data_IF_099883253224
#
_entry.id   IF_099883253224
#
_cell.length_a   1.000
_cell.length_b   1.000
_cell.length_c   1.000
_cell.angle_alpha   90.00
_cell.angle_beta   90.00
_cell.angle_gamma   90.00
#
_symmetry.space_group_name_H-M   'P 1'
#
loop_
_entity.id
_entity.type
_entity.pdbx_description
1 polymer ?
#
# COMPACT_ATOMS: atom_id res chain seq x y z
N UNK A 1 5.49 24.18 -19.24
CA UNK A 1 5.75 22.54 -19.06
C UNK A 1 4.39 22.09 -20.19
N UNK A 2 4.50 21.49 -20.94
CA UNK A 2 3.35 21.24 -21.85
C UNK A 2 3.02 19.42 -21.56
N UNK A 3 1.63 18.56 -21.30
CA UNK A 3 1.61 17.17 -21.12
C UNK A 3 1.42 17.17 -22.41
N UNK A 4 1.82 16.04 -22.61
CA UNK A 4 1.86 15.41 -23.88
C UNK A 4 1.22 13.69 -23.80
N UNK A 5 0.22 13.41 -24.46
CA UNK A 5 0.40 12.28 -24.53
C UNK A 5 1.13 11.02 -25.12
N UNK A 6 1.23 9.47 -24.07
CA UNK A 6 2.44 8.47 -24.88
C UNK A 6 1.16 7.27 -25.20
N UNK A 7 0.85 7.25 -26.46
CA UNK A 7 1.00 5.82 -27.12
C UNK A 7 2.10 5.11 -27.18
N UNK A 8 1.53 3.89 -27.02
CA UNK A 8 2.00 2.57 -27.40
C UNK A 8 1.71 1.60 -28.99
N UNK A 9 2.65 1.50 -29.37
CA UNK A 9 1.87 0.68 -30.60
C UNK A 9 2.22 -0.90 -30.53
N UNK A 10 0.98 -1.42 -30.66
CA UNK A 10 1.05 -2.88 -30.42
C UNK A 10 1.48 -3.95 -31.86
N UNK A 11 2.99 -3.87 -31.79
CA UNK A 11 2.68 -5.08 -33.31
C UNK A 11 2.43 -6.06 -33.68
N UNK A 12 1.37 -6.68 -33.21
CA UNK A 12 0.57 -7.71 -33.70
C UNK A 12 -0.79 -6.98 -33.83
N UNK A 13 -1.34 -6.10 -33.38
CA UNK A 13 -2.66 -5.55 -34.06
C UNK A 13 -2.31 -4.13 -34.57
N UNK A 14 -1.42 -3.57 -34.87
CA UNK A 14 -1.13 -2.55 -35.68
C UNK A 14 -1.79 -1.37 -34.77
N UNK A 15 -2.27 -1.32 -33.56
CA UNK A 15 -3.20 -0.46 -33.07
C UNK A 15 -2.28 0.27 -31.90
N UNK A 16 -2.58 2.14 -31.91
CA UNK A 16 -2.03 2.70 -30.95
C UNK A 16 -2.92 2.68 -29.59
N UNK A 17 -2.34 2.57 -28.70
CA UNK A 17 -2.86 2.35 -27.16
C UNK A 17 -2.41 3.52 -26.29
N UNK A 18 -3.18 4.10 -25.72
CA UNK A 18 -2.78 5.44 -25.12
C UNK A 18 -2.38 4.65 -23.73
N UNK A 19 -0.73 5.22 -23.36
CA UNK A 19 -0.69 4.61 -22.26
C UNK A 19 -0.28 6.06 -21.30
N UNK A 20 -0.48 7.15 -21.26
CA UNK A 20 -0.63 7.85 -20.21
C UNK A 20 -0.20 9.43 -20.90
N UNK A 21 0.45 10.16 -19.76
CA UNK A 21 0.41 11.70 -20.12
C UNK A 21 1.84 11.78 -19.73
N UNK A 22 2.81 12.58 -20.32
CA UNK A 22 4.55 13.16 -20.00
C UNK A 22 4.16 14.34 -19.89
N UNK A 23 5.05 15.17 -18.93
CA UNK A 23 4.92 16.60 -18.95
C UNK A 23 6.54 16.85 -19.26
N UNK A 24 7.02 17.42 -20.30
CA UNK A 24 8.04 17.82 -20.84
C UNK A 24 8.47 19.68 -20.65
N UNK A 25 9.26 20.00 -20.76
CA UNK A 25 10.00 21.68 -20.45
C UNK A 25 11.00 21.69 -21.25
N UNK A 26 10.87 22.28 -22.60
CA UNK A 26 12.36 22.47 -23.03
C UNK A 26 12.45 24.06 -22.38
N UNK A 27 14.01 24.06 -22.76
CA UNK A 27 14.45 25.37 -22.16
C UNK A 27 15.84 26.01 -22.97
N UNK A 28 16.31 26.59 -23.82
CA UNK A 28 17.36 26.93 -24.47
C UNK A 28 17.88 27.86 -23.19
N UNK A 29 18.69 26.93 -22.96
CA UNK A 29 20.39 27.82 -22.19
C UNK A 29 21.36 28.12 -22.59
N UNK A 30 21.82 29.34 -22.78
CA UNK A 30 23.89 29.48 -22.76
C UNK A 30 24.79 28.11 -22.16
N UNK A 31 25.42 27.76 -23.42
CA UNK A 31 26.70 26.51 -23.20
C UNK A 31 26.77 26.51 -21.45
N UNK A 32 27.71 27.82 -20.87
CA UNK A 32 28.22 28.07 -19.90
C UNK A 32 27.55 27.53 -18.50
N UNK A 33 26.06 27.58 -18.47
CA UNK A 33 24.85 27.47 -17.71
C UNK A 33 24.61 25.90 -17.84
N UNK A 34 24.67 25.61 -18.92
CA UNK A 34 24.66 24.14 -19.09
C UNK A 34 25.45 23.35 -18.79
N UNK A 35 26.88 23.42 -18.62
CA UNK A 35 27.83 22.51 -18.43
C UNK A 35 27.64 22.93 -17.18
N UNK A 36 27.62 24.37 -16.44
CA UNK A 36 27.27 23.70 -14.73
C UNK A 36 26.41 23.03 -13.92
N UNK A 37 25.59 22.40 -14.80
CA UNK A 37 24.43 22.15 -14.56
C UNK A 37 23.61 21.14 -15.20
N UNK A 38 24.31 20.07 -15.75
CA UNK A 38 24.21 18.73 -16.46
C UNK A 38 22.44 18.49 -16.06
N UNK A 39 21.79 17.52 -16.68
CA UNK A 39 21.12 16.97 -16.66
C UNK A 39 21.21 16.21 -15.48
N UNK A 40 20.17 15.97 -14.36
CA UNK A 40 20.11 15.27 -12.85
C UNK A 40 21.49 15.34 -11.97
N UNK A 41 22.31 16.63 -11.95
CA UNK A 41 22.98 17.48 -10.74
C UNK A 41 22.11 17.64 -9.75
N UNK A 42 22.71 17.17 -8.70
CA UNK A 42 22.15 17.50 -7.02
C UNK A 42 20.99 16.16 -7.15
N UNK A 43 20.63 15.07 -7.94
CA UNK A 43 19.71 13.78 -7.58
C UNK A 43 20.38 12.87 -6.40
N UNK A 44 21.82 12.95 -6.31
CA UNK A 44 22.38 12.71 -5.04
C UNK A 44 22.88 12.94 -3.78
N UNK A 45 22.75 14.74 -3.92
CA UNK A 45 23.16 15.74 -2.71
C UNK A 45 21.44 15.77 -2.38
N UNK A 46 21.31 16.05 -0.92
CA UNK A 46 20.10 16.26 -0.20
C UNK A 46 19.32 16.97 -0.81
N UNK A 47 18.08 17.22 -1.02
CA UNK A 47 17.23 17.78 -1.80
C UNK A 47 17.21 19.33 -1.31
N UNK A 48 17.57 20.19 -2.39
CA UNK A 48 18.25 21.84 -2.40
C UNK A 48 17.14 22.29 -2.03
N UNK A 49 15.78 21.53 -2.75
CA UNK A 49 14.23 22.36 -2.30
C UNK A 49 13.10 21.60 -1.73
N UNK A 50 12.24 22.46 -1.10
CA UNK A 50 11.56 21.75 0.17
C UNK A 50 11.02 20.16 0.09
N UNK A 51 11.42 20.04 1.41
CA UNK A 51 11.60 18.41 1.88
C UNK A 51 9.70 18.38 1.00
N UNK A 52 9.67 17.22 0.53
CA UNK A 52 8.50 16.22 -0.27
C UNK A 52 7.72 15.67 0.95
N UNK A 53 6.55 15.86 0.84
CA UNK A 53 5.90 15.16 1.76
C UNK A 53 6.31 13.72 1.55
N UNK A 54 5.93 12.71 3.01
CA UNK A 54 6.15 11.34 2.31
C UNK A 54 5.19 10.83 1.57
N UNK A 55 5.58 10.06 0.71
CA UNK A 55 4.48 9.15 -0.13
C UNK A 55 3.06 8.90 0.80
N UNK A 56 1.87 9.18 0.48
CA UNK A 56 0.42 8.95 1.14
C UNK A 56 0.37 7.64 0.30
N UNK A 57 0.18 6.75 1.01
CA UNK A 57 -1.18 5.56 0.55
C UNK A 57 0.04 4.20 0.07
N UNK A 58 1.45 4.61 0.06
CA UNK A 58 2.30 3.13 -0.06
C UNK A 58 2.37 1.69 0.73
N UNK A 59 2.05 0.95 0.39
CA UNK A 59 2.05 -0.26 1.41
C UNK A 59 3.55 0.09 2.24
N UNK A 60 3.42 -0.86 3.37
CA UNK A 60 4.70 -0.62 4.26
C UNK A 60 4.99 -2.01 4.62
N UNK A 61 5.56 -2.89 3.99
CA UNK A 61 6.06 -4.69 4.00
C UNK A 61 6.64 -4.35 5.23
N UNK A 62 5.97 -5.32 6.41
CA UNK A 62 6.23 -5.52 7.63
C UNK A 62 6.17 -7.14 7.68
N UNK A 63 6.77 -7.65 8.60
CA UNK A 63 6.84 -8.84 9.32
C UNK A 63 5.51 -9.06 9.93
N UNK A 64 4.89 -8.37 10.60
CA UNK A 64 3.97 -8.43 11.65
C UNK A 64 2.43 -8.71 10.28
N UNK A 65 2.09 -10.36 10.21
CA UNK A 65 0.58 -10.48 9.83
C UNK A 65 -0.11 -9.88 9.46
N UNK A 66 -0.46 -9.48 10.50
CA UNK A 66 -1.74 -8.29 11.04
C UNK A 66 -1.37 -6.92 10.24
N UNK A 67 -0.54 -6.77 10.21
CA UNK A 67 -0.39 -5.72 10.06
C UNK A 67 -0.38 -5.46 7.96
N UNK A 68 0.70 -6.58 7.88
CA UNK A 68 0.58 -6.91 5.88
C UNK A 68 -1.10 -6.79 5.65
N UNK A 69 -1.79 -7.94 6.56
CA UNK A 69 -3.09 -8.13 6.19
C UNK A 69 -4.05 -6.68 5.93
N UNK A 70 -3.73 -5.81 6.75
CA UNK A 70 -4.88 -4.49 6.84
C UNK A 70 -4.53 -3.80 6.00
N UNK A 71 -2.35 -3.83 5.35
CA UNK A 71 -2.49 -3.26 4.14
C UNK A 71 -2.69 -3.62 2.88
N UNK A 72 -2.86 -4.96 2.57
CA UNK A 72 -3.64 -5.62 1.64
C UNK A 72 -4.96 -5.66 1.08
N UNK A 73 -5.43 -5.65 2.35
CA UNK A 73 -7.18 -6.48 2.16
C UNK A 73 -8.27 -5.40 2.33
N UNK A 74 -7.05 -4.13 3.05
CA UNK A 74 -7.70 -2.98 3.61
C UNK A 74 -8.52 -2.87 4.91
N UNK A 75 -8.46 -2.04 5.46
CA UNK A 75 -9.62 -1.93 7.25
C UNK A 75 -10.65 -2.49 7.17
N UNK A 76 -11.04 -2.72 5.79
CA UNK A 76 -13.41 -3.45 6.39
C UNK A 76 -13.06 -4.94 6.05
N UNK A 77 -11.96 -5.41 5.33
CA UNK A 77 -12.05 -6.77 5.21
C UNK A 77 -10.86 -6.73 6.38
N UNK A 78 -10.56 -6.49 6.60
CA UNK A 78 -9.79 -7.55 8.83
C UNK A 78 -10.49 -7.03 10.11
N UNK A 79 -11.44 -5.98 9.77
CA UNK A 79 -12.38 -6.07 10.43
C UNK A 79 -12.95 -7.32 10.88
N UNK A 80 -13.86 -7.70 9.65
CA UNK A 80 -15.17 -8.37 9.17
C UNK A 80 -14.21 -9.81 10.15
N UNK A 81 -12.85 -9.97 9.09
CA UNK A 81 -12.52 -11.43 9.68
C UNK A 81 -11.86 -11.25 11.56
N UNK A 82 -11.46 -10.56 11.58
CA UNK A 82 -11.92 -10.50 13.01
C UNK A 82 -12.46 -10.44 14.10
N UNK A 83 -13.60 -9.82 13.46
CA UNK A 83 -14.89 -10.25 14.15
C UNK A 83 -15.23 -11.67 14.06
N UNK A 84 -15.09 -12.34 13.10
CA UNK A 84 -16.09 -13.80 12.60
C UNK A 84 -14.77 -14.26 13.57
N UNK A 85 -13.44 -14.34 13.92
CA UNK A 85 -12.71 -15.12 14.32
C UNK A 85 -12.97 -15.03 16.13
N UNK A 86 -13.21 -13.57 16.61
CA UNK A 86 -13.05 -13.43 17.72
C UNK A 86 -14.73 -14.73 17.98
N UNK A 87 -15.12 -14.52 16.96
CA UNK A 87 -17.21 -15.08 17.90
C UNK A 87 -16.64 -16.44 17.64
N UNK A 88 -15.81 -17.09 16.61
CA UNK A 88 -15.85 -18.09 16.88
C UNK A 88 -14.71 -18.97 17.92
N UNK A 89 -13.72 -18.46 18.35
CA UNK A 89 -12.90 -18.47 19.97
C UNK A 89 -13.97 -18.59 20.58
N UNK A 90 -14.92 -17.77 20.85
CA UNK A 90 -15.49 -17.59 22.07
C UNK A 90 -16.76 -18.52 22.13
N UNK A 91 -17.04 -19.06 20.82
CA UNK A 91 -17.70 -20.23 20.98
C UNK A 91 -16.99 -21.27 21.16
N UNK A 92 -15.78 -21.51 20.49
CA UNK A 92 -14.92 -23.06 21.14
C UNK A 92 -14.63 -22.98 22.46
N UNK A 93 -14.28 -21.87 22.79
CA UNK A 93 -14.12 -21.74 24.50
C UNK A 93 -15.44 -22.06 25.69
N UNK A 94 -16.73 -21.69 24.96
CA UNK A 94 -17.89 -22.07 25.86
C UNK A 94 -17.87 -23.73 25.47
N UNK A 95 -17.85 -24.47 24.55
CA UNK A 95 -17.79 -25.56 24.19
C UNK A 95 -16.77 -26.22 25.25
N UNK A 96 -15.48 -25.84 25.55
CA UNK A 96 -14.22 -26.30 26.27
C UNK A 96 -14.86 -26.59 27.81
N UNK A 97 -15.60 -24.86 27.93
CA UNK A 97 -15.69 -25.15 29.70
C UNK A 97 -17.00 -25.91 29.95
N UNK A 98 -17.97 -26.77 29.17
CA UNK A 98 -18.96 -27.22 28.83
C UNK A 98 -18.86 -28.19 29.93
N UNK A 99 -17.65 -29.26 29.96
CA UNK A 99 -17.80 -30.29 31.30
C UNK A 99 -17.20 -29.66 32.66
N UNK A 100 -16.89 -28.60 32.38
CA UNK A 100 -16.53 -28.36 34.11
C UNK A 100 -17.49 -27.53 34.24
N UNK A 101 -18.32 -26.59 33.78
CA UNK A 101 -19.55 -26.35 34.20
C UNK A 101 -20.67 -27.27 34.63
N UNK A 102 -21.08 -28.48 34.33
CA UNK A 102 -21.46 -29.45 34.15
C UNK A 102 -21.12 -30.21 35.71
N UNK A 103 -19.85 -30.46 36.07
CA UNK A 103 -19.11 -30.56 37.26
C UNK A 103 -19.57 -30.02 38.47
N UNK A 104 -19.46 -28.64 38.04
CA UNK A 104 -19.92 -27.53 39.03
C UNK A 104 -21.30 -27.59 39.37
N UNK A 105 -22.43 -27.96 38.52
CA UNK A 105 -23.84 -28.16 38.68
C UNK A 105 -24.03 -29.46 39.90
N UNK A 106 -23.46 -30.27 39.00
CA UNK A 106 -23.43 -31.67 39.66
C UNK A 106 -22.89 -31.63 41.30
N UNK A 107 -22.29 -30.80 41.46
CA UNK A 107 -21.37 -30.81 42.87
C UNK A 107 -22.51 -29.76 43.61
N UNK A 108 -23.10 -28.69 43.18
CA UNK A 108 -23.67 -27.44 44.22
C UNK A 108 -25.08 -27.89 44.05
N UNK A 109 -25.72 -27.81 42.73
CA UNK A 109 -27.05 -28.08 42.79
C UNK A 109 -27.82 -29.85 42.52
N UNK A 110 -26.91 -30.49 42.85
CA UNK A 110 -27.02 -32.05 42.14
C UNK A 110 -27.35 -32.45 44.11
#
# INVERSE_FOLDING_TARGET
CTWLTMDKLDHESGVRNQMGKMCIGLKLLPKSIADKEPAGFGRNDPNSNPTLPPPVGRMKFSLNPFVMGAELCGPKLCAQLTCCLVCLGVMALLIFCQPVLNLFIAIFLG
#
